data_IF_665388482892
#
_entry.id   IF_665388482892
#
_cell.length_a   1.000
_cell.length_b   1.000
_cell.length_c   1.000
_cell.angle_alpha   90.00
_cell.angle_beta   90.00
_cell.angle_gamma   90.00
#
_symmetry.space_group_name_H-M   'P 1'
#
loop_
_entity.id
_entity.type
_entity.pdbx_description
1 polymer ?
#
# COMPACT_ATOMS: atom_id res chain seq x y z
N UNK A 1 -18.51 -6.86 7.21
CA UNK A 1 -17.41 -6.55 6.40
C UNK A 1 -16.14 -5.97 7.21
N UNK A 2 -15.31 -6.06 7.11
CA UNK A 2 -13.79 -5.76 7.56
C UNK A 2 -12.74 -5.03 6.59
N UNK A 3 -12.59 -3.90 6.14
CA UNK A 3 -12.11 -3.25 5.24
C UNK A 3 -10.76 -2.77 6.46
N UNK A 4 -9.30 -2.82 5.20
CA UNK A 4 -8.23 -2.19 6.27
C UNK A 4 -7.33 -0.92 4.74
N UNK A 5 -6.71 -0.20 5.75
CA UNK A 5 -5.88 0.82 4.98
C UNK A 5 -4.84 1.14 4.98
N UNK A 6 -3.65 0.83 4.48
CA UNK A 6 -2.27 1.06 4.67
C UNK A 6 -2.29 2.82 4.35
N UNK A 7 -2.24 3.61 5.29
CA UNK A 7 -2.30 4.19 5.60
C UNK A 7 -1.11 5.58 6.02
N UNK A 8 -1.17 6.43 4.97
CA UNK A 8 0.11 7.41 5.29
C UNK A 8 -0.52 8.71 5.39
N UNK A 9 -0.88 9.60 6.79
CA UNK A 9 -1.72 10.48 7.17
C UNK A 9 -0.76 11.86 6.68
N UNK A 10 0.33 11.98 6.00
CA UNK A 10 1.13 12.92 5.35
C UNK A 10 0.79 12.75 3.44
N UNK A 11 0.27 12.08 3.24
CA UNK A 11 -0.17 11.21 1.84
C UNK A 11 -1.70 12.02 1.24
N UNK A 12 -2.05 13.04 0.91
CA UNK A 12 -3.35 13.30 0.29
C UNK A 12 -4.12 12.20 -0.10
N UNK A 13 -3.65 11.57 -1.40
CA UNK A 13 -4.16 10.74 -1.49
C UNK A 13 -4.91 9.04 -0.91
N UNK A 14 -4.03 8.93 0.24
CA UNK A 14 -4.10 8.62 1.48
C UNK A 14 -5.09 8.85 1.75
N UNK A 15 -4.88 9.85 2.23
CA UNK A 15 -5.88 10.86 3.29
C UNK A 15 -7.88 10.63 2.78
N UNK A 16 -7.90 10.80 1.11
CA UNK A 16 -8.25 11.18 0.03
C UNK A 16 -9.16 9.27 0.26
N UNK A 17 -8.38 8.59 0.14
CA UNK A 17 -9.30 7.35 0.59
C UNK A 17 -9.52 6.44 1.25
N UNK A 18 -8.93 7.33 2.63
CA UNK A 18 -9.68 6.99 4.33
C UNK A 18 -11.66 7.58 3.97
N UNK A 19 -11.47 8.86 3.96
CA UNK A 19 -12.63 9.69 3.48
C UNK A 19 -13.27 8.80 2.92
N UNK A 20 -13.14 8.41 1.20
CA UNK A 20 -13.93 7.62 1.00
C UNK A 20 -14.36 6.08 1.46
N UNK A 21 -13.82 5.42 1.85
CA UNK A 21 -13.92 4.94 2.95
C UNK A 21 -14.98 4.78 3.90
N UNK A 22 -14.58 5.83 4.50
CA UNK A 22 -15.51 6.49 5.78
C UNK A 22 -17.16 7.46 5.39
N UNK A 23 -17.21 7.97 4.29
CA UNK A 23 -18.37 8.30 3.54
C UNK A 23 -19.14 6.56 3.08
N UNK A 24 -18.46 5.77 3.08
CA UNK A 24 -19.74 4.85 2.51
C UNK A 24 -20.34 3.86 3.86
N UNK A 25 -20.25 5.14 4.89
CA UNK A 25 -20.12 4.58 5.61
C UNK A 25 -19.57 2.78 6.75
N UNK A 26 -18.18 2.65 6.42
CA UNK A 26 -17.26 1.61 6.95
C UNK A 26 -16.34 2.49 7.94
N UNK A 27 -16.15 1.97 8.94
CA UNK A 27 -14.73 2.60 9.65
C UNK A 27 -13.82 1.58 9.32
N UNK A 28 -12.60 2.04 8.90
CA UNK A 28 -11.53 1.14 8.46
C UNK A 28 -10.83 0.54 9.50
N UNK A 29 -9.99 -0.84 9.66
CA UNK A 29 -8.71 -0.69 10.41
C UNK A 29 -7.87 0.01 9.61
N UNK A 30 -6.99 0.70 10.63
CA UNK A 30 -5.92 2.19 9.87
C UNK A 30 -4.41 1.01 10.64
N UNK A 31 -4.02 0.82 9.41
CA UNK A 31 -2.26 0.70 9.59
C UNK A 31 -1.75 1.33 9.00
N UNK A 32 -0.99 2.54 9.97
CA UNK A 32 0.24 3.79 9.81
C UNK A 32 1.63 2.54 9.60
N UNK A 33 1.70 1.92 8.49
CA UNK A 33 2.32 1.02 7.77
C UNK A 33 4.07 1.74 8.03
N UNK A 34 4.50 3.12 8.34
CA UNK A 34 5.33 3.72 8.71
C UNK A 34 5.86 3.24 9.89
N UNK A 35 4.79 3.40 10.90
CA UNK A 35 5.05 3.24 12.42
C UNK A 35 5.14 1.99 12.85
N UNK A 36 4.20 0.98 11.88
CA UNK A 36 3.58 -0.76 12.09
C UNK A 36 3.92 -1.11 10.97
N UNK A 37 4.91 -1.86 10.82
CA UNK A 37 5.51 -2.20 9.10
C UNK A 37 4.80 -3.18 9.53
N UNK A 38 4.51 -3.59 7.93
CA UNK A 38 4.06 -5.38 7.38
C UNK A 38 4.35 -5.82 7.16
N UNK A 39 4.97 -7.04 7.78
CA UNK A 39 5.81 -8.42 7.70
C UNK A 39 5.64 -9.08 6.35
N UNK A 40 6.63 -9.81 6.08
CA UNK A 40 7.35 -10.14 5.02
C UNK A 40 5.93 -11.31 4.46
N UNK A 41 5.65 -11.63 5.12
CA UNK A 41 4.12 -12.56 4.51
C UNK A 41 3.09 -11.57 4.21
N UNK A 42 2.84 -10.67 4.61
CA UNK A 42 1.92 -9.41 4.32
C UNK A 42 2.17 -8.72 3.21
N UNK A 43 3.68 -8.21 3.30
CA UNK A 43 4.19 -7.75 1.67
C UNK A 43 3.87 -8.64 0.62
N UNK A 44 4.46 -9.81 0.68
CA UNK A 44 4.27 -10.92 -0.20
C UNK A 44 2.63 -10.66 -1.20
N UNK A 45 1.91 -11.15 -0.19
CA UNK A 45 0.76 -11.15 -0.60
C UNK A 45 0.13 -10.14 -1.11
N UNK A 46 0.27 -8.91 -0.35
CA UNK A 46 -0.16 -7.76 -1.17
C UNK A 46 0.26 -7.21 -2.14
N UNK A 47 1.91 -7.73 -2.42
CA UNK A 47 2.57 -7.23 -3.53
C UNK A 47 1.77 -8.41 -5.06
N UNK A 48 1.33 -9.21 -4.59
CA UNK A 48 0.72 -10.45 -5.36
C UNK A 48 -0.19 -10.04 -6.03
N UNK A 49 -1.13 -9.67 -5.57
CA UNK A 49 -2.37 -8.69 -5.33
C UNK A 49 -2.56 -7.82 -6.23
N UNK A 50 -1.76 -6.87 -6.05
CA UNK A 50 -1.61 -5.61 -6.87
C UNK A 50 -0.57 -5.31 -7.98
N UNK A 51 -0.06 -6.58 -8.29
CA UNK A 51 0.36 -6.65 -9.64
C UNK A 51 1.89 -7.14 -9.46
N UNK A 52 2.34 -7.41 -8.52
CA UNK A 52 3.70 -7.47 -8.06
C UNK A 52 4.19 -6.75 -7.21
N UNK A 53 5.67 -6.60 -6.93
CA UNK A 53 6.52 -6.15 -6.04
C UNK A 53 6.67 -4.70 -6.68
N UNK A 54 7.33 -4.69 -8.31
CA UNK A 54 7.30 -3.06 -8.81
C UNK A 54 6.45 -2.26 -8.47
N UNK A 55 5.20 -2.60 -8.92
CA UNK A 55 3.79 -2.11 -8.71
C UNK A 55 3.63 -1.46 -6.69
N UNK A 56 3.89 -2.14 -6.32
CA UNK A 56 3.87 -1.58 -4.72
C UNK A 56 5.18 -0.96 -4.29
N UNK A 57 6.33 -0.72 -5.06
CA UNK A 57 7.50 0.34 -5.01
C UNK A 57 6.78 1.40 -5.18
N UNK A 58 7.22 2.22 -4.32
CA UNK A 58 7.04 3.76 -3.79
C UNK A 58 8.65 4.05 -4.92
N UNK A 59 8.79 5.25 -5.84
CA UNK A 59 9.67 5.83 -6.45
C UNK A 59 9.73 6.56 -5.99
N UNK A 60 8.94 7.70 -6.29
CA UNK A 60 9.19 9.02 -6.12
C UNK A 60 9.17 9.71 -4.47
N UNK A 61 10.39 10.43 -4.42
CA UNK A 61 10.32 10.74 -2.99
C UNK A 61 10.95 9.31 -1.90
N UNK A 62 11.57 8.67 -2.74
CA UNK A 62 12.73 7.47 -1.94
C UNK A 62 14.10 7.23 -2.56
N UNK A 63 14.53 6.23 -1.58
CA UNK A 63 15.86 6.32 -2.74
C UNK A 63 15.83 4.62 -3.08
N UNK A 64 14.51 4.75 -3.63
CA UNK A 64 14.60 2.98 -4.62
C UNK A 64 15.67 3.27 -5.97
N UNK A 65 15.69 4.77 -6.69
CA UNK A 65 16.94 3.92 -7.65
C UNK A 65 17.77 4.10 -6.73
N UNK A 66 18.14 4.92 -6.18
CA UNK A 66 20.02 4.89 -5.62
C UNK A 66 20.47 3.60 -5.21
N UNK A 67 19.33 2.77 -4.48
CA UNK A 67 19.31 1.60 -4.10
C UNK A 67 18.82 0.23 -5.20
N UNK A 68 18.96 0.59 -6.46
CA UNK A 68 19.29 -0.05 -7.30
C UNK A 68 17.64 -1.32 -7.80
N UNK A 69 16.64 -0.41 -7.34
CA UNK A 69 15.69 -1.67 -6.84
C UNK A 69 14.55 -1.20 -8.23
N UNK A 70 14.92 -0.27 -9.25
CA UNK A 70 14.18 -0.09 -10.14
C UNK A 70 14.56 -1.43 -11.00
N UNK A 71 13.39 -2.04 -11.36
CA UNK A 71 14.04 -3.21 -12.35
C UNK A 71 14.42 -4.67 -11.51
N UNK A 72 14.47 -4.45 -10.43
CA UNK A 72 15.24 -5.69 -9.38
C UNK A 72 14.14 -6.68 -9.24
N UNK A 73 14.30 -8.27 -9.15
CA UNK A 73 13.30 -8.67 -9.15
C UNK A 73 12.62 -8.67 -7.57
N UNK A 74 11.37 -9.31 -7.42
CA UNK A 74 10.32 -9.06 -6.06
C UNK A 74 10.90 -9.42 -5.13
N UNK A 75 11.51 -10.40 -4.89
CA UNK A 75 12.59 -10.97 -3.85
C UNK A 75 12.90 -9.70 -3.37
N UNK A 76 14.14 -8.86 -3.88
CA UNK A 76 14.97 -8.02 -3.72
C UNK A 76 14.10 -6.71 -3.48
N UNK A 77 12.86 -6.68 -3.81
CA UNK A 77 12.00 -5.53 -3.94
C UNK A 77 11.47 -5.78 -2.54
N UNK A 78 10.71 -6.91 -2.19
CA UNK A 78 10.41 -6.74 -1.03
C UNK A 78 10.96 -7.12 0.16
N UNK A 79 12.41 -7.33 0.64
CA UNK A 79 13.45 -7.64 1.44
C UNK A 79 13.74 -6.04 1.73
N UNK A 80 14.12 -5.02 0.41
CA UNK A 80 14.33 -3.98 0.87
C UNK A 80 12.96 -3.06 1.52
N UNK A 81 11.93 -3.21 1.20
CA UNK A 81 10.58 -2.96 2.09
C UNK A 81 10.43 -3.24 3.45
N UNK A 82 10.68 -4.38 3.75
CA UNK A 82 10.60 -4.90 4.91
C UNK A 82 11.48 -3.94 5.87
N UNK A 83 12.82 -4.13 5.39
CA UNK A 83 13.49 -2.70 6.28
C UNK A 83 13.19 -2.03 6.22
N UNK A 84 12.87 -1.23 4.75
CA UNK A 84 13.00 0.23 4.67
C UNK A 84 10.74 0.50 4.43
N UNK A 85 10.02 0.98 5.50
CA UNK A 85 8.49 0.70 4.91
C UNK A 85 8.57 1.87 3.95
N UNK A 86 9.46 2.70 4.13
CA UNK A 86 9.17 4.23 3.27
C UNK A 86 8.70 3.90 2.03
N UNK A 87 9.59 2.90 1.30
CA UNK A 87 9.39 2.05 -0.11
C UNK A 87 8.24 1.70 -0.59
N UNK A 88 7.04 1.35 0.50
CA UNK A 88 6.03 0.67 0.09
C UNK A 88 5.22 2.00 -0.39
N UNK A 89 4.25 1.67 -1.48
CA UNK A 89 3.30 2.78 -2.07
C UNK A 89 2.17 2.32 -1.48
N UNK A 90 1.12 3.97 -1.94
CA UNK A 90 0.36 3.52 -0.85
C UNK A 90 -0.90 4.84 -1.14
N UNK A 91 -2.36 4.87 -0.53
CA UNK A 91 -2.42 3.66 0.49
C UNK A 91 -3.16 2.30 -0.35
N UNK A 92 -2.51 1.22 0.39
CA UNK A 92 -3.61 -0.19 0.10
C UNK A 92 -4.27 -0.15 0.90
N UNK A 93 -5.56 -0.26 0.05
CA UNK A 93 -6.79 -1.51 1.10
C UNK A 93 -6.95 -2.42 0.43
N UNK A 94 -7.55 -3.32 1.66
CA UNK A 94 -7.50 -4.80 1.83
C UNK A 94 -9.04 -4.66 2.10
N UNK A 95 -9.79 -5.49 1.49
CA UNK A 95 -11.27 -6.09 1.72
C UNK A 95 -11.42 -7.23 0.98
N UNK A 96 -12.81 -7.63 1.75
CA UNK A 96 -13.43 -8.73 1.04
C UNK A 96 -13.32 -9.04 -0.67
N UNK A 97 -13.72 -8.10 -0.99
CA UNK A 97 -13.83 -7.66 -2.69
C UNK A 97 -12.14 -8.30 -3.45
N UNK A 98 -11.12 -7.61 -2.49
CA UNK A 98 -9.77 -7.81 -3.40
C UNK A 98 -9.04 -6.96 -2.44
N UNK A 99 -7.95 -6.51 -3.25
CA UNK A 99 -6.53 -5.78 -1.95
C UNK A 99 -6.12 -5.21 -3.48
N UNK A 100 -5.90 -3.78 -3.18
CA UNK A 100 -5.49 -2.70 -4.46
C UNK A 100 -4.99 -1.37 -3.98
N UNK A 101 -3.96 -1.39 -4.60
CA UNK A 101 -3.02 -0.10 -4.90
C UNK A 101 -4.18 1.08 -5.03
N UNK A 102 -4.36 1.83 -4.27
CA UNK A 102 -5.93 2.93 -4.39
C UNK A 102 -5.08 4.28 -5.15
N UNK A 103 -4.79 4.53 -6.03
CA UNK A 103 -3.93 5.38 -7.03
C UNK A 103 -4.70 5.34 -8.42
N UNK A 104 -5.38 6.33 -8.80
CA UNK A 104 -6.00 7.34 -8.01
C UNK A 104 -6.76 7.06 -7.04
N UNK A 105 -7.65 8.06 -6.01
CA UNK A 105 -8.33 7.34 -4.90
C UNK A 105 -9.51 6.99 -5.39
N UNK A 106 -10.04 7.45 -6.38
CA UNK A 106 -11.22 6.83 -6.59
C UNK A 106 -11.35 5.34 -7.18
N UNK A 107 -10.41 4.55 -6.94
CA UNK A 107 -10.11 3.20 -7.46
C UNK A 107 -10.45 2.23 -6.09
N UNK A 108 -10.60 3.24 -5.01
CA UNK A 108 -11.12 2.30 -3.58
C UNK A 108 -12.73 2.31 -3.90
N UNK A 109 -13.28 3.05 -4.73
CA UNK A 109 -14.60 2.60 -4.87
C UNK A 109 -15.37 1.27 -5.52
N UNK A 110 -13.63 0.60 -5.85
CA UNK A 110 -14.51 -1.18 -6.41
C UNK A 110 -14.40 -1.72 -5.63
N UNK A 111 -13.84 -1.47 -3.80
CA UNK A 111 -14.03 -2.29 -3.12
C UNK A 111 -15.01 -2.01 -1.98
N UNK A 112 -15.76 -0.65 -2.40
CA UNK A 112 -16.55 -0.51 -1.52
C UNK A 112 -18.35 -0.85 -1.58
#
# INVERSE_FOLDING_TARGET
MSITIWHNPKCGTSRNVLALIRASGVEPAIVEYLITPPDADALARVAAAVGGAAALLRINGTPASEMGLIGADDATILAAMAVNPMLINRPVVLAPKGTILARPAERALALL
#
